data_IF_407306727491
#
_entry.id   IF_407306727491
#
_cell.length_a   1.000
_cell.length_b   1.000
_cell.length_c   1.000
_cell.angle_alpha   90.00
_cell.angle_beta   90.00
_cell.angle_gamma   90.00
#
_symmetry.space_group_name_H-M   'P 1'
#
loop_
_entity.id
_entity.type
_entity.pdbx_description
1 polymer ?
#
# COMPACT_ATOMS: atom_id res chain seq x y z
N UNK A 1 16.74 -49.59 5.78
CA UNK A 1 16.86 -48.62 5.37
C UNK A 1 17.13 -47.74 6.51
N UNK A 2 19.09 -47.42 6.71
CA UNK A 2 19.21 -46.64 8.14
C UNK A 2 18.99 -44.99 8.10
N UNK A 3 18.35 -44.61 9.00
CA UNK A 3 18.32 -43.16 8.67
C UNK A 3 19.62 -42.19 8.85
N UNK A 4 19.95 -41.64 7.22
CA UNK A 4 21.06 -41.11 7.20
C UNK A 4 21.50 -40.10 7.98
N UNK A 5 20.85 -39.41 8.90
CA UNK A 5 20.91 -38.26 9.72
C UNK A 5 20.16 -38.33 11.01
N UNK A 6 21.37 -38.05 11.96
CA UNK A 6 20.92 -37.96 13.29
C UNK A 6 19.47 -36.83 13.15
N UNK A 7 19.36 -36.78 14.61
CA UNK A 7 18.48 -35.78 15.31
C UNK A 7 18.87 -34.89 14.82
N UNK A 8 19.85 -34.45 15.71
CA UNK A 8 20.81 -32.76 15.36
C UNK A 8 20.79 -32.60 14.10
N UNK A 9 21.32 -33.47 12.66
CA UNK A 9 21.55 -33.37 11.85
C UNK A 9 19.98 -32.78 10.84
N UNK A 10 19.04 -33.25 11.44
CA UNK A 10 17.61 -33.27 10.82
C UNK A 10 17.65 -32.00 11.04
N UNK A 11 17.56 -31.44 12.61
CA UNK A 11 16.69 -30.20 12.97
C UNK A 11 17.79 -29.24 12.14
N UNK A 12 19.15 -29.45 12.61
CA UNK A 12 20.04 -28.45 11.51
C UNK A 12 19.43 -27.89 10.32
N UNK A 13 18.92 -29.05 9.49
CA UNK A 13 18.54 -29.08 8.35
C UNK A 13 16.82 -28.12 8.13
N UNK A 14 16.17 -28.59 9.46
CA UNK A 14 14.55 -27.90 9.16
C UNK A 14 14.94 -26.87 9.32
N UNK A 15 15.57 -26.33 10.42
CA UNK A 15 15.72 -24.94 10.49
C UNK A 15 16.27 -24.07 9.14
N UNK A 16 17.47 -24.49 8.25
CA UNK A 16 17.61 -23.73 7.48
C UNK A 16 16.84 -24.04 6.28
N UNK A 17 16.10 -24.86 6.20
CA UNK A 17 14.81 -24.74 5.39
C UNK A 17 13.84 -23.91 5.58
N UNK A 18 13.65 -23.74 7.10
CA UNK A 18 12.28 -23.06 7.75
C UNK A 18 13.27 -21.27 7.04
N UNK A 19 14.51 -21.12 7.07
CA UNK A 19 14.80 -19.69 7.20
C UNK A 19 14.82 -19.47 6.11
N UNK A 20 14.95 -20.17 4.93
CA UNK A 20 14.96 -19.76 3.07
C UNK A 20 13.63 -19.50 3.25
N UNK A 21 12.58 -20.78 3.22
CA UNK A 21 11.58 -20.54 3.15
C UNK A 21 10.70 -19.04 3.37
N UNK A 22 10.86 -19.01 4.90
CA UNK A 22 10.75 -17.66 5.04
C UNK A 22 11.52 -16.48 4.50
N UNK A 23 12.51 -15.93 4.20
CA UNK A 23 12.92 -15.14 3.23
C UNK A 23 12.46 -15.56 2.00
N UNK A 24 12.22 -16.84 1.21
CA UNK A 24 11.33 -16.69 -0.51
C UNK A 24 9.95 -15.96 0.20
N UNK A 25 9.00 -15.71 1.15
CA UNK A 25 7.75 -15.58 1.65
C UNK A 25 7.67 -14.05 1.83
N UNK A 26 8.91 -13.69 2.07
CA UNK A 26 8.91 -12.01 2.69
C UNK A 26 8.84 -11.54 1.61
N UNK A 27 9.94 -12.03 0.28
CA UNK A 27 10.16 -11.61 -0.91
C UNK A 27 9.07 -11.70 -1.89
N UNK A 28 8.35 -12.53 -1.99
CA UNK A 28 6.69 -12.45 -2.38
C UNK A 28 6.13 -11.95 -1.98
N UNK A 29 5.52 -11.40 -0.75
CA UNK A 29 4.74 -10.74 -0.40
C UNK A 29 5.09 -9.14 -0.35
N UNK A 30 6.72 -8.43 -0.40
CA UNK A 30 7.51 -7.20 -0.96
C UNK A 30 6.89 -7.42 -2.32
N UNK A 31 7.36 -7.96 -2.98
CA UNK A 31 7.08 -7.91 -4.66
C UNK A 31 5.71 -7.96 -5.52
N UNK A 32 4.26 -8.85 -4.77
CA UNK A 32 3.25 -8.34 -4.82
C UNK A 32 2.44 -7.12 -4.40
N UNK A 33 3.59 -6.60 -2.78
CA UNK A 33 2.94 -5.37 -2.94
C UNK A 33 3.62 -3.74 -3.34
N UNK A 34 4.38 -4.47 -4.07
CA UNK A 34 5.11 -3.64 -4.87
C UNK A 34 4.22 -3.02 -6.37
N UNK A 35 3.55 -4.69 -6.87
CA UNK A 35 3.29 -4.48 -7.75
C UNK A 35 1.68 -4.19 -8.26
N UNK A 36 1.40 -3.99 -6.79
CA UNK A 36 0.00 -2.92 -6.33
C UNK A 36 0.36 -1.44 -5.97
N UNK A 37 1.34 -1.69 -5.46
CA UNK A 37 1.72 0.09 -4.93
C UNK A 37 2.40 0.90 -6.84
N UNK A 38 2.81 0.03 -8.05
CA UNK A 38 3.19 0.34 -8.85
C UNK A 38 1.68 1.10 -9.66
N UNK A 39 0.69 0.85 -9.22
CA UNK A 39 -0.75 1.41 -9.77
C UNK A 39 -0.88 2.72 -9.30
N UNK A 40 -0.13 3.15 -9.95
CA UNK A 40 0.09 5.36 -10.27
C UNK A 40 0.72 5.57 -8.76
N UNK A 41 2.06 5.90 -9.25
CA UNK A 41 2.53 6.95 -7.98
C UNK A 41 1.79 8.06 -7.67
N UNK A 42 0.41 8.53 -8.49
CA UNK A 42 0.02 10.02 -7.71
C UNK A 42 -1.44 8.94 -7.95
N UNK A 43 -2.41 9.48 -7.10
CA UNK A 43 -3.99 9.30 -7.49
C UNK A 43 -4.58 11.14 -7.65
N UNK A 44 -5.53 10.86 -8.67
CA UNK A 44 -6.52 12.29 -8.96
C UNK A 44 -7.53 11.75 -8.12
N UNK A 45 -8.55 12.62 -8.62
CA UNK A 45 -9.57 12.61 -7.57
C UNK A 45 -10.91 11.32 -8.32
N UNK A 46 -10.84 11.50 -9.28
CA UNK A 46 -11.79 10.09 -10.38
C UNK A 46 -10.66 8.74 -9.39
N UNK A 47 -9.90 8.92 -9.58
CA UNK A 47 -9.20 7.38 -8.90
C UNK A 47 -9.41 7.17 -7.69
N UNK A 48 -9.32 8.29 -7.16
CA UNK A 48 -9.78 8.45 -5.14
C UNK A 48 -11.31 8.30 -5.17
N UNK A 49 -12.19 8.64 -6.35
CA UNK A 49 -13.06 8.05 -6.29
C UNK A 49 -13.81 7.05 -6.56
N UNK A 50 -12.91 6.20 -7.21
CA UNK A 50 -13.35 4.93 -8.07
C UNK A 50 -12.96 4.12 -6.96
N UNK A 51 -11.94 3.99 -6.11
CA UNK A 51 -10.94 3.37 -4.93
C UNK A 51 -11.88 2.87 -4.00
N UNK A 52 -12.67 4.30 -3.48
CA UNK A 52 -13.18 4.30 -1.87
C UNK A 52 -14.64 3.99 -2.55
N UNK A 53 -15.34 4.00 -3.62
CA UNK A 53 -16.89 3.96 -4.03
C UNK A 53 -17.52 4.70 -3.73
N UNK A 54 -17.09 6.34 -3.85
CA UNK A 54 -17.40 7.56 -3.48
C UNK A 54 -17.74 8.47 -4.57
N UNK A 55 -18.97 9.01 -5.03
CA UNK A 55 -18.81 10.23 -6.22
C UNK A 55 -17.94 11.24 -5.59
N UNK A 56 -17.48 12.11 -6.64
CA UNK A 56 -16.37 13.07 -6.18
C UNK A 56 -16.64 14.37 -5.58
N UNK A 57 -17.97 14.82 -5.70
CA UNK A 57 -18.41 15.37 -4.25
C UNK A 57 -18.22 15.03 -2.84
N UNK A 58 -18.48 13.28 -2.50
CA UNK A 58 -18.02 13.23 -1.11
C UNK A 58 -16.76 12.79 -1.14
N UNK A 59 -15.86 12.57 -2.05
CA UNK A 59 -14.27 12.55 -1.85
C UNK A 59 -13.59 13.73 -1.98
N UNK A 60 -14.07 14.88 -2.32
CA UNK A 60 -14.29 16.28 -1.79
C UNK A 60 -14.35 16.50 -0.02
N UNK A 61 -15.32 16.37 -0.27
CA UNK A 61 -16.04 16.62 1.01
C UNK A 61 -15.19 15.95 2.45
N UNK A 62 -15.16 14.69 2.47
CA UNK A 62 -14.68 13.59 3.19
C UNK A 62 -13.27 13.60 3.19
N UNK A 63 -12.47 13.35 2.07
CA UNK A 63 -11.18 13.21 2.06
C UNK A 63 -10.42 14.87 1.87
N UNK A 64 -10.61 15.37 0.54
CA UNK A 64 -10.00 15.83 -0.07
C UNK A 64 -9.77 17.12 1.07
N UNK A 65 -10.95 17.84 1.94
CA UNK A 65 -11.02 18.68 2.88
C UNK A 65 -9.90 18.76 4.06
N UNK A 66 -9.77 17.08 4.48
CA UNK A 66 -9.25 16.62 5.78
C UNK A 66 -7.42 17.35 5.57
N UNK A 67 -6.78 18.42 6.74
CA UNK A 67 -5.58 19.08 6.26
C UNK A 67 -4.70 18.34 5.95
N UNK A 68 -4.57 17.03 6.56
CA UNK A 68 -3.61 15.81 6.09
C UNK A 68 -3.80 15.92 4.47
N UNK A 69 -4.32 15.63 3.84
CA UNK A 69 -4.65 15.54 2.13
C UNK A 69 -4.75 16.72 1.68
N UNK A 70 -4.47 18.08 2.13
CA UNK A 70 -4.20 19.09 1.32
C UNK A 70 -2.69 19.25 1.65
N UNK A 71 -2.07 18.90 2.72
CA UNK A 71 -0.70 18.97 2.95
C UNK A 71 0.12 18.10 1.62
N UNK A 72 -0.55 16.95 1.46
CA UNK A 72 0.41 16.19 0.12
C UNK A 72 -0.21 16.77 -1.23
N UNK A 73 -0.99 17.93 -0.96
CA UNK A 73 -1.55 17.98 -2.47
C UNK A 73 -0.68 18.69 -3.72
N UNK A 74 -1.01 17.61 -4.68
CA UNK A 74 -0.22 18.82 -5.54
C UNK A 74 -0.73 19.46 -6.53
N UNK A 75 -0.40 20.45 -7.80
CA UNK A 75 -1.18 21.04 -8.65
C UNK A 75 -0.38 20.90 -9.17
N UNK A 76 -0.93 20.60 -10.84
CA UNK A 76 -0.23 20.57 -12.23
C UNK A 76 0.41 21.99 -12.19
N UNK A 77 1.97 21.84 -12.76
CA UNK A 77 2.37 22.85 -12.38
C UNK A 77 1.83 24.03 -14.14
N UNK A 78 1.97 25.49 -13.42
CA UNK A 78 1.67 26.26 -14.43
C UNK A 78 0.35 26.59 -14.54
N UNK A 79 -0.93 25.79 -13.50
CA UNK A 79 -2.25 26.32 -14.04
C UNK A 79 -2.59 26.44 -11.89
N UNK A 80 -2.80 27.41 -11.48
CA UNK A 80 -3.33 27.72 -10.67
C UNK A 80 -4.54 27.24 -9.98
N UNK A 81 -5.44 26.82 -11.18
CA UNK A 81 -6.27 25.99 -10.89
C UNK A 81 -6.25 24.48 -11.89
N UNK A 82 -5.06 24.43 -11.71
CA UNK A 82 -4.57 23.13 -12.20
C UNK A 82 -5.14 21.55 -11.61
N UNK A 83 -5.55 20.60 -12.38
CA UNK A 83 -5.93 19.40 -12.04
C UNK A 83 -4.90 18.80 -10.77
N UNK A 84 -5.80 18.72 -9.82
CA UNK A 84 -5.21 18.16 -8.53
C UNK A 84 -4.86 16.51 -8.49
N UNK A 85 -3.77 16.30 -7.60
CA UNK A 85 -3.16 15.20 -7.67
C UNK A 85 -2.35 14.37 -6.33
N UNK A 86 -2.61 13.89 -5.87
CA UNK A 86 -2.22 13.09 -4.22
C UNK A 86 -0.89 11.93 -4.23
N UNK A 87 0.25 12.14 -3.72
CA UNK A 87 0.73 10.75 -3.65
C UNK A 87 0.48 9.47 -3.21
N UNK A 88 0.22 8.13 -3.84
CA UNK A 88 -0.84 7.42 -3.90
C UNK A 88 -0.77 6.43 -2.36
N UNK A 89 0.57 6.48 -1.72
CA UNK A 89 0.93 5.88 -0.62
C UNK A 89 0.43 6.67 0.03
N UNK A 90 1.13 7.95 0.43
CA UNK A 90 0.36 8.75 1.68
C UNK A 90 -0.99 9.17 2.01
N UNK A 91 -1.89 9.35 0.64
CA UNK A 91 -3.44 9.66 0.32
C UNK A 91 -4.01 8.49 0.80
N UNK A 92 -3.22 6.85 0.62
CA UNK A 92 -4.64 5.66 0.33
C UNK A 92 -4.24 5.64 2.25
N UNK A 93 -2.90 6.32 3.26
CA UNK A 93 -2.97 5.60 3.85
C UNK A 93 -3.56 6.98 4.90
N UNK A 94 -3.62 8.09 4.82
CA UNK A 94 -5.00 9.21 5.26
C UNK A 94 -6.17 8.92 4.91
N UNK A 95 -6.60 8.01 3.68
CA UNK A 95 -8.15 8.29 3.55
C UNK A 95 -8.52 7.11 4.60
N UNK A 96 -7.89 5.94 4.66
CA UNK A 96 -7.78 4.62 5.28
C UNK A 96 -8.43 5.25 6.82
N UNK A 97 -7.17 6.20 7.05
CA UNK A 97 -7.46 6.69 8.63
C UNK A 97 -8.22 6.99 8.92
N UNK A 98 -8.73 7.70 7.86
CA UNK A 98 -10.21 8.86 8.20
C UNK A 98 -11.19 7.95 8.27
N UNK A 99 -11.47 6.69 6.67
CA UNK A 99 -12.58 5.73 7.08
C UNK A 99 -12.56 4.79 8.31
N UNK A 100 -11.58 4.79 8.80
CA UNK A 100 -11.13 3.83 10.56
C UNK A 100 -12.29 4.72 11.59
N UNK A 101 -11.96 6.41 11.60
CA UNK A 101 -13.01 7.20 12.71
C UNK A 101 -13.92 7.29 11.91
N UNK A 102 -14.75 6.63 11.08
CA UNK A 102 -16.08 6.84 10.33
C UNK A 102 -16.99 5.57 11.15
N UNK A 103 -17.94 6.57 11.90
CA UNK A 103 -19.12 5.80 12.62
C UNK A 103 -20.29 5.98 11.49
#
# INVERSE_FOLDING_TARGET
MENLLDASSKNFLYNIIEKILRKMFEQAIDEASQGLNERAEYLDIKQLSSRYSMSVPEVEQNFVKDKRMQMIEKRKPGTSKGKRYWPAKEAIKICNDIMNHWD
#
